data_IF_920530994646
#
_entry.id   IF_920530994646
#
_cell.length_a   1.000
_cell.length_b   1.000
_cell.length_c   1.000
_cell.angle_alpha   90.00
_cell.angle_beta   90.00
_cell.angle_gamma   90.00
#
_symmetry.space_group_name_H-M   'P 1'
#
loop_
_entity.id
_entity.type
_entity.pdbx_description
1 polymer ?
#
# COMPACT_ATOMS: atom_id res chain seq x y z
N UNK A 1 11.65 -5.22 3.27
CA UNK A 1 10.51 -4.20 3.39
C UNK A 1 9.06 -5.32 2.59
N UNK A 2 8.26 -5.94 2.76
CA UNK A 2 7.55 -6.50 1.80
C UNK A 2 6.51 -5.56 1.09
N UNK A 3 6.54 -5.34 -0.07
CA UNK A 3 5.35 -4.41 -1.13
C UNK A 3 4.57 -5.28 -0.96
N UNK A 4 3.11 -4.66 -0.01
CA UNK A 4 2.05 -5.58 -0.67
C UNK A 4 0.99 -4.85 -1.64
N UNK A 5 0.90 -5.45 -2.29
CA UNK A 5 -0.38 -4.65 -3.77
C UNK A 5 -1.61 -5.32 -3.59
N UNK A 6 -2.43 -4.06 -3.03
CA UNK A 6 -3.97 -5.11 -3.41
C UNK A 6 -4.54 -3.92 -4.79
N UNK A 7 -4.89 -4.22 -6.08
CA UNK A 7 -5.75 -3.40 -6.43
C UNK A 7 -6.67 -2.76 -6.29
N UNK A 8 -7.31 -1.57 -5.56
CA UNK A 8 -8.13 -0.84 -5.42
C UNK A 8 -8.54 0.19 -6.40
N UNK A 9 -9.73 -0.48 -7.11
CA UNK A 9 -10.46 0.55 -8.17
C UNK A 9 -11.40 1.41 -7.88
N UNK A 10 -12.02 1.18 -6.20
CA UNK A 10 -12.91 1.62 -6.04
C UNK A 10 -12.73 2.61 -4.73
N UNK A 11 -13.49 3.20 -4.07
CA UNK A 11 -13.26 3.80 -2.26
C UNK A 11 -13.24 2.44 -1.05
N UNK A 12 -14.39 1.78 -1.94
CA UNK A 12 -15.04 0.44 -1.27
C UNK A 12 -14.14 -0.61 -1.14
N UNK A 13 -13.12 -1.07 -2.34
CA UNK A 13 -12.27 -1.79 -2.40
C UNK A 13 -10.74 -1.36 -1.38
N UNK A 14 -10.75 -0.23 -1.42
CA UNK A 14 -9.65 0.54 -0.81
C UNK A 14 -9.39 0.25 0.53
N UNK A 15 -10.70 0.72 1.14
CA UNK A 15 -11.11 0.33 2.84
C UNK A 15 -11.31 -0.89 2.72
N UNK A 16 -11.72 -1.99 1.86
CA UNK A 16 -11.04 -3.52 2.38
C UNK A 16 -10.34 -3.92 2.30
N UNK A 17 -9.30 -3.38 1.49
CA UNK A 17 -7.57 -3.85 1.51
C UNK A 17 -7.26 -3.81 2.92
N UNK A 18 -7.41 -2.34 3.25
CA UNK A 18 -7.13 -1.94 4.58
C UNK A 18 -7.35 -2.85 6.00
N UNK A 19 -8.72 -3.12 5.73
CA UNK A 19 -9.12 -4.01 6.91
C UNK A 19 -8.53 -5.39 6.69
N UNK A 20 -7.97 -6.02 5.44
CA UNK A 20 -7.82 -7.39 5.37
C UNK A 20 -6.34 -7.47 5.53
N UNK A 21 -5.60 -6.32 5.38
CA UNK A 21 -4.20 -5.88 6.15
C UNK A 21 -3.74 -6.89 7.41
N UNK A 22 -2.37 -7.79 7.67
CA UNK A 22 -2.33 -8.37 8.69
C UNK A 22 -1.90 -7.35 9.79
N UNK A 23 -2.28 -6.58 10.70
CA UNK A 23 -1.81 -5.58 11.49
C UNK A 23 -0.50 -6.05 12.21
N UNK A 24 -0.62 -7.49 12.65
CA UNK A 24 0.86 -7.54 13.39
C UNK A 24 1.57 -7.47 12.82
N UNK A 25 2.31 -8.07 11.52
CA UNK A 25 3.18 -8.07 10.35
C UNK A 25 3.23 -6.33 9.92
N UNK A 26 2.07 -5.75 9.68
CA UNK A 26 2.67 -4.12 9.40
C UNK A 26 2.86 -3.16 10.33
N UNK A 27 2.75 -3.91 11.68
CA UNK A 27 3.00 -3.31 13.17
C UNK A 27 4.97 -3.00 13.57
N UNK A 28 4.87 -4.51 13.10
CA UNK A 28 6.54 -5.27 13.19
C UNK A 28 7.53 -4.80 12.40
N UNK A 29 7.05 -5.14 10.60
CA UNK A 29 8.09 -4.75 9.44
C UNK A 29 7.45 -3.41 8.89
N UNK A 30 6.23 -3.08 8.47
CA UNK A 30 5.96 -1.86 7.51
C UNK A 30 5.29 -2.52 6.44
N UNK A 31 5.01 -1.74 5.63
CA UNK A 31 4.02 -1.96 4.95
C UNK A 31 4.37 -0.64 3.72
N UNK A 32 4.19 -0.62 2.30
CA UNK A 32 4.01 0.68 1.42
C UNK A 32 2.52 -0.08 0.95
N UNK A 33 1.63 1.06 0.84
CA UNK A 33 0.15 1.00 0.53
C UNK A 33 0.27 1.74 -1.10
N UNK A 34 -0.09 1.13 -2.32
CA UNK A 34 -0.35 2.06 -3.22
C UNK A 34 -1.50 2.12 -3.61
N UNK A 35 -1.79 3.25 -3.98
CA UNK A 35 -2.99 3.37 -4.25
C UNK A 35 -3.39 4.96 -5.66
N UNK A 36 -4.70 4.47 -5.82
CA UNK A 36 -4.56 5.39 -7.13
C UNK A 36 -4.64 7.16 -6.92
N UNK A 37 -4.46 8.23 -7.52
CA UNK A 37 -4.87 9.59 -6.90
C UNK A 37 -6.18 9.93 -6.51
N UNK A 38 -6.26 10.23 -5.76
CA UNK A 38 -7.66 10.48 -4.70
C UNK A 38 -7.78 11.94 -4.26
N UNK A 39 -8.97 12.24 -4.41
CA UNK A 39 -9.17 13.37 -3.82
C UNK A 39 -9.09 13.41 -2.21
N UNK A 40 -8.74 14.90 -1.97
CA UNK A 40 -8.62 14.85 0.00
C UNK A 40 -9.27 14.44 0.66
N UNK A 41 -10.45 14.33 0.55
CA UNK A 41 -11.52 13.85 1.35
C UNK A 41 -11.23 12.58 1.36
N UNK A 42 -11.16 11.50 0.22
CA UNK A 42 -10.92 10.14 -0.07
C UNK A 42 -9.67 9.72 1.16
N UNK A 43 -8.09 10.73 0.90
CA UNK A 43 -7.10 10.56 1.22
C UNK A 43 -7.35 10.37 3.17
N UNK A 44 -8.44 11.45 3.44
CA UNK A 44 -8.85 11.79 4.70
C UNK A 44 -9.28 10.12 5.75
N UNK A 45 -10.14 9.85 4.87
CA UNK A 45 -10.65 8.87 5.14
C UNK A 45 -10.12 7.55 5.20
N UNK A 46 -8.51 7.27 5.06
CA UNK A 46 -7.74 6.19 4.31
C UNK A 46 -6.98 6.45 5.67
N UNK A 47 -6.31 7.82 5.94
CA UNK A 47 -5.46 8.10 6.62
C UNK A 47 -6.75 7.31 8.13
N UNK A 48 -7.81 8.10 8.47
CA UNK A 48 -8.67 7.83 9.52
C UNK A 48 -8.58 6.70 9.99
N UNK A 49 -8.73 5.01 8.98
CA UNK A 49 -8.59 3.91 8.83
C UNK A 49 -7.47 3.66 9.38
N UNK A 50 -6.50 3.76 8.26
CA UNK A 50 -4.96 3.35 9.17
C UNK A 50 -4.79 3.75 10.42
N UNK A 51 -5.29 4.71 10.89
CA UNK A 51 -5.42 5.45 12.50
C UNK A 51 -5.94 4.40 13.66
N UNK A 52 -7.61 4.31 12.96
CA UNK A 52 -7.72 3.30 13.94
C UNK A 52 -6.81 1.85 14.32
N UNK A 53 -7.12 1.00 12.86
CA UNK A 53 -5.93 0.20 12.97
C UNK A 53 -4.42 0.50 14.03
N UNK A 54 -4.05 1.24 14.18
CA UNK A 54 -2.87 1.84 14.83
C UNK A 54 -1.57 1.31 14.47
N UNK A 55 -2.21 1.68 12.70
CA UNK A 55 -0.90 1.18 11.66
C UNK A 55 0.02 2.37 10.93
N UNK A 56 -0.73 3.43 11.02
CA UNK A 56 -0.46 4.39 9.95
C UNK A 56 0.78 4.69 10.22
N UNK A 57 1.29 4.66 11.32
CA UNK A 57 2.80 5.11 11.20
C UNK A 57 3.95 4.16 10.40
N UNK A 58 3.57 3.24 10.17
CA UNK A 58 4.32 2.18 9.60
C UNK A 58 4.12 1.77 8.40
N UNK A 59 3.00 2.32 7.86
CA UNK A 59 2.89 2.47 6.24
C UNK A 59 2.70 3.92 5.72
N UNK A 60 3.80 3.64 4.42
CA UNK A 60 4.07 4.70 3.78
C UNK A 60 2.95 4.57 2.25
N UNK A 61 2.36 5.71 2.33
CA UNK A 61 1.13 5.91 1.04
C UNK A 61 1.80 6.18 0.18
N UNK A 62 1.62 5.38 -1.29
CA UNK A 62 2.41 5.67 -2.56
C UNK A 62 1.03 6.34 -3.46
N UNK A 63 1.02 7.53 -4.20
CA UNK A 63 -0.22 7.88 -5.11
C UNK A 63 -0.25 7.49 -6.30
N UNK A 64 -0.36 7.17 -7.49
CA UNK A 64 0.00 6.58 -8.93
C UNK A 64 -1.11 7.03 -9.61
N UNK A 65 -1.18 7.67 -10.85
CA UNK A 65 -2.75 7.92 -11.62
C UNK A 65 -2.25 6.37 -12.36
N UNK A 66 -1.55 5.37 -12.19
CA UNK A 66 -1.20 3.78 -12.68
C UNK A 66 -0.67 3.11 -11.70
N UNK A 67 -1.33 2.94 -10.74
CA UNK A 67 -1.47 1.77 -9.70
C UNK A 67 -0.71 0.38 -10.50
N UNK A 68 -1.35 0.18 -11.26
CA UNK A 68 -0.44 -1.33 -11.55
C UNK A 68 0.62 -1.15 -12.49
N UNK A 69 0.66 -0.23 -13.28
CA UNK A 69 2.46 -0.10 -13.96
C UNK A 69 3.19 0.20 -12.63
N UNK A 70 2.83 0.71 -11.63
CA UNK A 70 3.90 1.04 -10.51
C UNK A 70 4.22 -0.34 -9.76
N UNK A 71 3.60 -0.77 -9.50
CA UNK A 71 3.64 -2.25 -9.03
C UNK A 71 4.25 -3.04 -9.64
N UNK A 72 3.94 -3.21 -10.87
CA UNK A 72 4.61 -3.70 -11.98
C UNK A 72 6.20 -3.59 -12.45
N UNK A 73 6.74 -2.30 -12.26
CA UNK A 73 7.85 -1.48 -12.08
C UNK A 73 8.53 -1.78 -10.68
N UNK A 74 8.11 -2.19 -10.18
CA UNK A 74 8.65 -1.94 -8.31
C UNK A 74 8.94 -3.26 -8.10
N UNK A 75 8.11 -4.26 -8.34
CA UNK A 75 8.30 -5.57 -8.27
C UNK A 75 9.21 -6.08 -9.37
N UNK A 76 9.22 -5.58 -10.44
CA UNK A 76 10.11 -5.91 -11.61
C UNK A 76 11.60 -5.47 -11.04
N UNK A 77 11.59 -4.39 -10.70
CA UNK A 77 13.15 -3.82 -10.17
C UNK A 77 13.77 -4.48 -8.81
N UNK A 78 12.60 -5.04 -8.22
CA UNK A 78 12.75 -5.78 -6.52
C UNK A 78 13.27 -7.18 -7.27
N UNK A 79 12.64 -7.95 -8.50
CA UNK A 79 12.67 -9.44 -8.86
C UNK A 79 14.76 -8.88 -9.09
N UNK A 80 14.87 -7.58 -9.77
CA UNK A 80 16.43 -7.72 -10.55
C UNK A 80 17.41 -7.27 -9.35
N UNK A 81 17.07 -6.77 -8.77
CA UNK A 81 17.65 -6.68 -7.39
C UNK A 81 17.80 -8.15 -6.38
N UNK A 82 16.90 -8.76 -6.16
CA UNK A 82 17.39 -10.05 -5.92
C UNK A 82 18.20 -10.77 -7.17
N UNK A 83 18.25 -10.94 -8.40
CA UNK A 83 18.72 -11.53 -9.01
C UNK A 83 20.37 -11.19 -9.08
N UNK A 84 20.82 -9.90 -8.89
CA UNK A 84 21.60 -9.35 -9.00
C UNK A 84 22.71 -9.26 -7.47
N UNK A 85 22.13 -9.82 -6.40
CA UNK A 85 22.76 -10.19 -5.42
C UNK A 85 22.94 -11.40 -5.19
N UNK A 86 22.56 -12.00 -5.74
CA UNK A 86 22.72 -13.91 -5.96
C UNK A 86 23.88 -14.37 -6.39
#
# INVERSE_FOLDING_TARGET
>A
MAITYRKATSIKELLTTIHELDNEYVREHGTSLVIPIVDNKTRKLIIRELKKLKIYHKVQIIETDNAKKFYEKVMDGYHLYQKNVS
#
